data_IF_948357220295
#
_entry.id   IF_948357220295
#
_cell.length_a   1.000
_cell.length_b   1.000
_cell.length_c   1.000
_cell.angle_alpha   90.00
_cell.angle_beta   90.00
_cell.angle_gamma   90.00
#
_symmetry.space_group_name_H-M   'P 1'
#
loop_
_entity.id
_entity.type
_entity.pdbx_description
1 polymer ?
#
# COMPACT_ATOMS: atom_id res chain seq x y z
N UNK A 1 -17.16 29.15 -21.85
CA UNK A 1 -17.42 28.27 -21.13
C UNK A 1 -16.92 26.77 -21.46
N UNK A 2 -15.37 26.19 -20.89
CA UNK A 2 -15.04 25.00 -21.36
C UNK A 2 -16.16 23.98 -21.29
N UNK A 3 -16.65 23.59 -22.10
CA UNK A 3 -17.67 22.36 -22.06
C UNK A 3 -17.16 20.65 -21.68
N UNK A 4 -17.10 20.89 -20.54
CA UNK A 4 -16.64 19.09 -20.35
C UNK A 4 -17.68 18.23 -20.99
N UNK A 5 -16.54 17.13 -21.99
CA UNK A 5 -17.33 16.65 -23.17
C UNK A 5 -17.68 15.22 -22.39
N UNK A 6 -18.61 14.16 -22.34
CA UNK A 6 -18.84 12.74 -21.74
C UNK A 6 -17.62 12.44 -21.68
N UNK A 7 -16.45 12.26 -22.61
CA UNK A 7 -15.40 11.78 -22.42
C UNK A 7 -14.01 12.29 -21.94
N UNK A 8 -14.58 13.56 -21.29
CA UNK A 8 -13.57 14.38 -20.03
C UNK A 8 -14.27 13.71 -18.79
N UNK A 9 -15.18 13.60 -18.79
CA UNK A 9 -15.97 12.64 -17.53
C UNK A 9 -15.64 11.50 -16.92
N UNK A 10 -15.69 10.35 -17.88
CA UNK A 10 -15.09 9.06 -18.50
C UNK A 10 -13.89 8.85 -18.18
N UNK A 11 -13.27 9.74 -18.56
CA UNK A 11 -11.51 9.83 -18.08
C UNK A 11 -11.35 10.07 -16.66
N UNK A 12 -11.97 11.01 -16.13
CA UNK A 12 -11.41 11.24 -14.33
C UNK A 12 -12.38 10.05 -14.01
N UNK A 13 -13.45 9.68 -14.11
CA UNK A 13 -13.77 8.52 -13.80
C UNK A 13 -13.28 7.47 -13.43
N UNK A 14 -12.35 7.49 -14.09
CA UNK A 14 -11.57 5.87 -14.66
C UNK A 14 -10.14 6.02 -13.66
N UNK A 15 -9.79 7.75 -13.78
CA UNK A 15 -8.65 7.95 -13.17
C UNK A 15 -8.44 7.42 -11.49
N UNK A 16 -9.82 7.98 -11.45
CA UNK A 16 -10.21 8.10 -9.69
C UNK A 16 -10.90 6.68 -9.17
N UNK A 17 -11.20 5.61 -10.42
CA UNK A 17 -11.06 4.05 -10.02
C UNK A 17 -9.73 3.85 -10.19
N UNK A 18 -8.95 3.92 -10.47
CA UNK A 18 -7.75 3.61 -10.58
C UNK A 18 -6.91 4.06 -9.06
N UNK A 19 -6.77 5.13 -8.86
CA UNK A 19 -6.66 5.72 -7.50
C UNK A 19 -6.74 4.99 -6.68
N UNK A 20 -8.37 4.88 -6.57
CA UNK A 20 -9.15 4.18 -5.37
C UNK A 20 -8.46 2.41 -5.37
N UNK A 21 -8.08 1.78 -6.40
CA UNK A 21 -7.85 0.59 -6.83
C UNK A 21 -6.76 0.04 -6.49
N UNK A 22 -5.45 1.45 -5.60
CA UNK A 22 -4.45 0.90 -5.54
C UNK A 22 -4.19 0.76 -3.81
N UNK A 23 -4.07 -0.47 -3.70
CA UNK A 23 -4.38 -1.07 -2.17
C UNK A 23 -3.11 -0.13 -1.57
N UNK A 24 -3.22 0.30 -0.77
CA UNK A 24 -2.33 1.16 -0.39
C UNK A 24 -1.96 -0.34 0.76
N UNK A 25 -0.74 -0.62 0.28
CA UNK A 25 -0.19 -1.42 1.62
C UNK A 25 -0.42 -0.66 3.07
N UNK A 26 -0.71 -1.13 4.18
CA UNK A 26 -0.21 -0.59 5.72
C UNK A 26 1.33 -0.40 5.62
N UNK A 27 1.15 0.73 6.14
CA UNK A 27 3.05 0.91 6.47
C UNK A 27 3.23 -0.15 7.17
N UNK A 28 2.90 -0.87 8.35
CA UNK A 28 2.99 -2.47 9.03
C UNK A 28 3.04 -3.51 7.72
N UNK A 29 2.28 -3.53 6.50
CA UNK A 29 2.60 -4.66 5.60
C UNK A 29 3.91 -4.11 4.90
N UNK A 30 4.17 -3.08 4.67
CA UNK A 30 5.20 -2.30 4.13
C UNK A 30 6.88 -2.66 4.27
N UNK A 31 6.59 -2.51 6.16
CA UNK A 31 7.64 -3.21 6.83
C UNK A 31 7.95 -4.21 6.81
N UNK A 32 6.85 -5.34 6.77
CA UNK A 32 7.15 -6.58 7.09
C UNK A 32 7.38 -6.95 5.22
N UNK A 33 7.03 -6.90 4.12
CA UNK A 33 7.40 -6.91 2.71
C UNK A 33 8.64 -6.85 3.06
N UNK A 34 9.10 -5.36 2.94
CA UNK A 34 10.77 -5.26 2.91
C UNK A 34 12.00 -5.89 3.73
N UNK A 35 11.40 -6.22 5.09
CA UNK A 35 11.83 -6.84 6.03
C UNK A 35 12.22 -8.04 5.36
N UNK A 36 11.03 -9.34 5.24
CA UNK A 36 11.07 -10.55 4.83
C UNK A 36 11.42 -10.80 3.36
N UNK A 37 11.42 -9.53 2.30
CA UNK A 37 11.95 -9.88 1.17
C UNK A 37 13.93 -10.47 1.54
N UNK A 38 14.35 -9.28 2.30
CA UNK A 38 15.77 -9.57 2.50
C UNK A 38 16.35 -11.05 3.37
N UNK A 39 15.11 -10.74 4.29
CA UNK A 39 15.42 -11.99 5.30
C UNK A 39 15.17 -13.86 4.40
N UNK A 40 14.19 -13.82 3.17
CA UNK A 40 14.32 -14.88 2.45
C UNK A 40 15.55 -15.07 1.25
N UNK A 41 15.88 -14.19 1.33
CA UNK A 41 17.04 -13.84 0.49
C UNK A 41 18.15 -15.00 0.89
N UNK A 42 18.57 -14.55 2.34
CA UNK A 42 19.95 -15.32 3.01
C UNK A 42 18.97 -16.40 3.34
N UNK A 43 17.93 -17.07 3.57
CA UNK A 43 17.25 -18.26 3.45
C UNK A 43 17.03 -18.08 5.28
N UNK A 44 16.59 -17.06 5.94
CA UNK A 44 15.93 -17.09 6.96
C UNK A 44 14.47 -16.79 6.98
N UNK A 45 13.63 -17.41 7.95
CA UNK A 45 12.14 -17.45 7.91
C UNK A 45 11.37 -16.24 8.30
N UNK A 46 10.67 -15.86 7.47
CA UNK A 46 9.86 -14.59 7.40
C UNK A 46 9.16 -14.62 8.95
N UNK A 47 9.20 -12.95 9.34
CA UNK A 47 8.53 -12.90 10.45
C UNK A 47 6.96 -11.91 10.69
N UNK A 48 6.67 -11.87 11.58
CA UNK A 48 4.88 -11.81 11.53
C UNK A 48 4.80 -10.29 12.44
N UNK A 49 3.89 -9.76 12.10
CA UNK A 49 3.38 -8.45 12.50
C UNK A 49 3.55 -8.93 14.31
N UNK A 50 3.51 -8.10 15.22
CA UNK A 50 3.31 -8.45 16.69
C UNK A 50 3.00 -7.05 17.42
N UNK A 51 1.68 -6.74 17.47
CA UNK A 51 1.06 -5.28 18.21
C UNK A 51 1.35 -4.52 19.79
N UNK A 52 1.97 -5.70 20.39
CA UNK A 52 2.75 -5.76 21.63
C UNK A 52 4.01 -5.02 21.12
N UNK A 53 4.88 -5.39 20.41
CA UNK A 53 6.13 -4.61 20.00
C UNK A 53 6.00 -3.36 19.28
N UNK A 54 5.08 -3.29 18.67
CA UNK A 54 4.67 -2.37 17.70
C UNK A 54 4.27 -1.47 18.70
N UNK A 55 3.32 -0.99 20.07
CA UNK A 55 3.09 -0.18 20.95
C UNK A 55 4.17 -0.20 21.93
N UNK A 56 5.18 -0.98 22.16
CA UNK A 56 6.17 -1.06 22.90
C UNK A 56 7.22 0.17 22.45
N UNK A 57 7.30 0.09 21.03
CA UNK A 57 8.39 1.01 19.88
C UNK A 57 7.95 2.15 19.72
N UNK A 58 6.15 2.53 20.01
CA UNK A 58 5.83 3.94 20.30
C UNK A 58 6.41 5.09 21.22
N UNK A 59 7.02 4.40 22.74
CA UNK A 59 7.53 5.34 24.06
C UNK A 59 8.82 5.56 23.73
#
# INVERSE_FOLDING_TARGET
>A
MNTFTATSVLIVAISILIIASSVQSTEQQDYLNTHNAARSQVGVPNIVWNATIASYALN
#
